data_IF_174839959193
#
_entry.id   IF_174839959193
#
_cell.length_a   1.000
_cell.length_b   1.000
_cell.length_c   1.000
_cell.angle_alpha   90.00
_cell.angle_beta   90.00
_cell.angle_gamma   90.00
#
_symmetry.space_group_name_H-M   'P 1'
#
loop_
_entity.id
_entity.type
_entity.pdbx_description
1 polymer ?
#
# COMPACT_ATOMS: atom_id res chain seq x y z
N UNK A 1 6.36 28.11 16.88
CA UNK A 1 7.06 27.79 15.61
C UNK A 1 7.19 26.49 15.97
N UNK A 2 6.17 25.83 15.15
CA UNK A 2 5.82 24.51 15.15
C UNK A 2 5.23 23.96 14.15
N UNK A 3 5.87 24.05 13.21
CA UNK A 3 4.58 24.29 11.80
C UNK A 3 5.91 23.86 10.53
N UNK A 4 7.02 23.15 10.48
CA UNK A 4 7.71 22.70 9.74
C UNK A 4 8.38 21.05 10.24
N UNK A 5 9.16 21.19 10.97
CA UNK A 5 10.01 20.37 11.25
C UNK A 5 8.73 18.59 12.21
N UNK A 6 7.84 19.31 12.89
CA UNK A 6 6.47 18.41 12.89
C UNK A 6 5.88 17.93 12.08
N UNK A 7 5.58 18.69 10.81
CA UNK A 7 5.57 17.83 9.33
C UNK A 7 6.37 17.07 8.75
N UNK A 8 8.07 17.34 8.60
CA UNK A 8 8.38 16.34 8.49
C UNK A 8 9.09 15.12 8.91
N UNK A 9 8.65 15.24 10.29
CA UNK A 9 8.21 14.10 11.01
C UNK A 9 7.01 13.24 10.51
N UNK A 10 5.74 14.04 10.92
CA UNK A 10 4.74 13.36 10.61
C UNK A 10 4.54 12.39 9.19
N UNK A 11 5.14 12.73 7.74
CA UNK A 11 5.38 12.11 6.66
C UNK A 11 6.07 10.30 6.52
N UNK A 12 7.12 10.84 7.44
CA UNK A 12 7.86 9.37 7.56
C UNK A 12 6.78 8.44 8.68
N UNK A 13 6.39 8.97 9.74
CA UNK A 13 5.24 8.12 10.76
C UNK A 13 4.46 7.49 9.83
N UNK A 14 3.42 8.68 9.12
CA UNK A 14 2.12 7.92 8.05
C UNK A 14 2.48 7.33 7.46
N UNK A 15 3.33 7.17 6.65
CA UNK A 15 4.05 6.14 5.82
C UNK A 15 4.22 4.91 6.60
N UNK A 16 4.90 4.35 7.02
CA UNK A 16 5.09 3.62 8.23
C UNK A 16 3.41 2.81 9.07
N UNK A 17 2.38 4.10 9.04
CA UNK A 17 1.23 3.81 9.82
C UNK A 17 0.59 3.03 8.70
N UNK A 18 0.70 3.84 7.29
CA UNK A 18 -0.21 3.01 6.19
C UNK A 18 -0.03 1.94 6.15
N UNK A 19 1.51 1.59 5.65
CA UNK A 19 1.86 0.08 5.74
C UNK A 19 1.87 -0.98 6.58
N UNK A 20 1.94 -0.45 7.85
CA UNK A 20 0.97 -1.08 9.07
C UNK A 20 -0.34 -1.19 9.05
N UNK A 21 -1.17 -0.77 8.38
CA UNK A 21 -3.12 -0.54 8.24
C UNK A 21 -3.15 -1.59 7.34
N UNK A 22 -2.14 -1.37 5.76
CA UNK A 22 -2.36 -2.24 4.85
C UNK A 22 -1.91 -3.80 4.92
N UNK A 23 -0.83 -3.85 5.82
CA UNK A 23 -0.63 -5.67 6.59
C UNK A 23 -1.70 -5.92 7.14
N UNK A 24 -2.50 -5.43 8.15
CA UNK A 24 -3.60 -5.63 8.70
C UNK A 24 -4.98 -6.05 7.71
N UNK A 25 -4.88 -4.91 7.00
CA UNK A 25 -6.24 -5.37 5.85
C UNK A 25 -5.86 -6.54 4.90
N UNK A 26 -4.31 -6.96 4.60
CA UNK A 26 -4.48 -8.49 4.20
C UNK A 26 -4.37 -9.57 5.05
N UNK A 27 -4.69 -9.68 6.44
CA UNK A 27 -4.94 -10.26 7.14
C UNK A 27 -6.31 -10.51 7.54
N UNK A 28 -7.17 -9.39 7.49
CA UNK A 28 -8.33 -9.18 7.22
C UNK A 28 -9.03 -10.29 6.44
N UNK A 29 -8.50 -10.00 4.96
CA UNK A 29 -8.84 -10.58 3.77
C UNK A 29 -8.68 -11.78 3.54
N UNK A 30 -7.76 -12.61 4.87
CA UNK A 30 -6.91 -13.90 4.87
C UNK A 30 -8.02 -14.57 5.61
N UNK A 31 -8.50 -13.50 6.76
CA UNK A 31 -9.06 -14.64 7.47
C UNK A 31 -10.78 -14.39 7.31
N UNK A 32 -11.00 -13.65 6.30
CA UNK A 32 -12.57 -13.81 5.80
C UNK A 32 -12.58 -14.73 4.50
N UNK A 33 -11.44 -15.47 4.06
CA UNK A 33 -11.12 -16.58 3.39
C UNK A 33 -11.55 -17.91 4.25
N UNK A 34 -11.21 -17.39 5.54
CA UNK A 34 -11.21 -18.44 6.91
C UNK A 34 -12.53 -18.95 6.71
N UNK A 35 -13.97 -17.63 6.93
CA UNK A 35 -14.73 -17.84 7.31
C UNK A 35 -14.93 -17.43 9.25
N UNK A 36 -14.19 -16.75 9.01
CA UNK A 36 -14.08 -15.68 10.43
C UNK A 36 -15.03 -14.69 10.81
N UNK A 37 -16.02 -14.43 10.22
CA UNK A 37 -17.09 -13.53 9.86
C UNK A 37 -18.22 -14.39 9.34
N UNK A 38 -19.79 -13.88 9.54
CA UNK A 38 -20.70 -14.89 9.27
C UNK A 38 -22.09 -13.80 9.57
N UNK A 39 -22.99 -14.13 8.80
CA UNK A 39 -23.83 -15.12 8.55
C UNK A 39 -23.93 -15.57 7.00
N UNK A 40 -23.14 -15.43 6.08
CA UNK A 40 -22.94 -15.20 4.39
C UNK A 40 -21.38 -15.52 4.10
N UNK A 41 -20.96 -16.31 4.02
CA UNK A 41 -19.47 -16.46 3.62
C UNK A 41 -18.68 -15.28 2.02
N UNK A 42 -19.88 -15.61 1.62
CA UNK A 42 -19.54 -14.27 0.21
C UNK A 42 -19.13 -13.55 0.60
N UNK A 43 -20.38 -12.54 0.95
CA UNK A 43 -20.46 -11.32 1.07
C UNK A 43 -18.74 -10.74 2.12
N UNK A 44 -18.56 -11.11 3.20
CA UNK A 44 -17.17 -10.36 3.73
C UNK A 44 -16.07 -10.51 3.18
N UNK A 45 -15.85 -11.64 2.69
CA UNK A 45 -15.18 -11.61 1.84
C UNK A 45 -14.80 -11.23 0.73
N UNK A 46 -15.62 -10.74 0.48
CA UNK A 46 -15.87 -9.60 -0.84
C UNK A 46 -15.53 -8.21 -0.40
N UNK A 47 -15.98 -7.78 0.69
CA UNK A 47 -15.73 -6.78 1.65
C UNK A 47 -13.93 -6.56 1.61
N UNK A 48 -13.81 -7.30 2.03
CA UNK A 48 -12.34 -7.16 3.24
C UNK A 48 -11.28 -7.03 2.05
N UNK A 49 -11.36 -8.33 0.94
CA UNK A 49 -10.27 -8.45 -0.31
C UNK A 49 -10.46 -7.61 -1.40
N UNK A 50 -11.82 -6.47 -1.28
CA UNK A 50 -11.95 -5.32 -2.23
C UNK A 50 -11.71 -4.10 -1.51
N UNK A 51 -11.49 -3.97 0.17
CA UNK A 51 -11.13 -3.26 0.87
C UNK A 51 -9.78 -2.31 0.62
N UNK A 52 -9.16 -4.06 1.34
CA UNK A 52 -7.47 -4.25 0.72
C UNK A 52 -7.45 -3.65 -0.09
N UNK A 53 -7.47 -4.89 -1.71
CA UNK A 53 -7.11 -3.84 -2.82
C UNK A 53 -7.28 -2.46 -3.10
N UNK A 54 -8.35 -2.20 -3.12
CA UNK A 54 -8.75 -0.46 -3.34
C UNK A 54 -7.93 0.09 -2.39
N UNK A 55 -7.58 -0.04 -0.92
CA UNK A 55 -6.69 0.92 0.11
C UNK A 55 -5.30 0.61 -0.93
N UNK A 56 -4.63 -0.68 -0.76
CA UNK A 56 -3.14 -0.66 -1.55
C UNK A 56 -2.87 -0.30 -2.79
N UNK A 57 -4.04 -0.16 -3.66
CA UNK A 57 -4.34 0.36 -5.40
C UNK A 57 -4.18 2.16 -4.80
N UNK A 58 -4.53 2.24 -4.09
CA UNK A 58 -5.09 4.26 -3.73
C UNK A 58 -3.49 4.66 -3.33
N UNK A 59 -2.90 4.08 -2.18
CA UNK A 59 -1.49 4.21 -1.26
C UNK A 59 -0.79 4.14 -2.94
N UNK A 60 -0.23 3.81 -3.23
CA UNK A 60 0.73 3.38 -4.64
C UNK A 60 0.34 4.55 -5.88
N UNK A 61 -1.08 4.91 -6.34
CA UNK A 61 -1.20 6.02 -6.71
C UNK A 61 -1.28 7.30 -6.39
N UNK A 62 -1.16 7.31 -5.26
CA UNK A 62 -0.84 8.55 -4.27
C UNK A 62 0.40 9.08 -4.22
N UNK A 63 1.32 8.06 -4.44
CA UNK A 63 2.87 8.15 -4.19
C UNK A 63 3.40 8.42 -5.82
N UNK A 64 2.97 7.52 -6.71
CA UNK A 64 3.51 7.50 -7.81
C UNK A 64 2.95 9.12 -8.49
N UNK A 65 2.09 9.37 -8.33
CA UNK A 65 1.19 10.66 -8.87
C UNK A 65 1.77 12.17 -7.85
N UNK A 66 1.87 11.89 -6.89
CA UNK A 66 2.32 12.99 -5.61
C UNK A 66 3.34 12.99 -4.97
N UNK A 67 3.76 11.63 -4.59
CA UNK A 67 4.67 12.02 -3.66
C UNK A 67 6.11 11.93 -4.41
N UNK A 68 6.35 10.64 -4.90
CA UNK A 68 7.72 10.51 -5.54
C UNK A 68 8.15 12.11 -6.71
N UNK A 69 7.44 12.70 -7.32
CA UNK A 69 7.63 13.67 -8.03
C UNK A 69 8.66 14.66 -7.07
N UNK A 70 7.76 14.72 -5.90
CA UNK A 70 8.49 15.67 -4.81
C UNK A 70 9.76 15.42 -4.69
N UNK A 71 9.72 14.15 -4.40
CA UNK A 71 11.24 13.18 -3.96
C UNK A 71 12.25 13.31 -4.83
N UNK A 72 11.65 12.32 -5.86
CA UNK A 72 12.62 13.36 -7.29
C UNK A 72 13.44 14.66 -7.09
N UNK A 73 12.19 15.44 -7.15
CA UNK A 73 12.56 17.15 -7.21
C UNK A 73 13.63 17.70 -6.28
N UNK A 74 13.69 16.89 -5.22
CA UNK A 74 14.25 17.45 -3.87
C UNK A 74 16.21 16.33 -3.98
N UNK A 75 15.88 15.20 -4.45
CA UNK A 75 16.73 14.14 -4.32
C UNK A 75 17.11 13.44 -5.68
N UNK A 76 17.23 14.38 -6.92
CA UNK A 76 17.79 13.72 -8.33
C UNK A 76 18.19 12.30 -8.25
N UNK A 77 19.23 12.10 -7.58
CA UNK A 77 19.97 11.05 -6.76
C UNK A 77 18.82 9.76 -6.58
N UNK A 78 17.73 9.88 -5.82
CA UNK A 78 17.03 8.90 -6.10
C UNK A 78 16.06 8.34 -7.19
N UNK A 79 16.49 8.77 -7.94
CA UNK A 79 15.74 8.49 -9.59
C UNK A 79 16.07 6.79 -9.95
N UNK A 80 16.76 5.99 -9.64
CA UNK A 80 17.06 4.38 -9.43
C UNK A 80 16.08 3.69 -8.80
N UNK A 81 16.02 4.39 -7.27
CA UNK A 81 15.04 4.01 -6.38
C UNK A 81 13.68 3.96 -6.77
N UNK A 82 13.38 5.33 -7.15
CA UNK A 82 11.83 5.26 -7.57
C UNK A 82 11.58 4.74 -8.24
N UNK A 83 12.14 4.58 -10.05
CA UNK A 83 12.10 4.06 -10.81
C UNK A 83 12.14 1.85 -10.33
N UNK A 84 12.52 1.75 -9.05
CA UNK A 84 12.33 0.55 -8.92
C UNK A 84 11.23 -0.01 -7.76
N UNK A 85 10.48 1.03 -6.98
CA UNK A 85 9.34 1.19 -6.13
C UNK A 85 7.89 1.24 -7.57
N UNK A 86 8.25 2.06 -8.17
CA UNK A 86 7.25 2.20 -9.32
C UNK A 86 6.89 0.74 -9.99
N UNK A 87 8.05 0.02 -10.42
CA UNK A 87 8.26 -1.42 -10.96
C UNK A 87 7.34 -2.89 -10.03
N UNK A 88 7.83 -2.06 -9.00
CA UNK A 88 7.07 -2.87 -7.83
C UNK A 88 5.74 -2.49 -7.39
N UNK A 89 5.35 -1.55 -7.74
CA UNK A 89 3.97 -0.90 -7.74
C UNK A 89 3.08 -1.64 -8.96
N UNK A 90 3.78 -1.45 -10.31
CA UNK A 90 3.01 -2.47 -11.37
C UNK A 90 3.09 -3.65 -11.22
N UNK A 91 3.81 -4.20 -10.47
CA UNK A 91 3.80 -5.58 -9.85
C UNK A 91 2.98 -6.24 -9.21
N UNK A 92 2.32 -5.29 -8.38
CA UNK A 92 1.51 -5.50 -7.35
C UNK A 92 0.03 -5.11 -7.74
N UNK A 93 -0.37 -3.97 -8.38
CA UNK A 93 -1.29 -3.92 -9.48
C UNK A 93 -1.60 -4.93 -10.10
N UNK A 94 -0.59 -5.69 -11.04
CA UNK A 94 -0.97 -6.99 -11.72
C UNK A 94 -1.22 -8.06 -10.86
N UNK A 95 -0.94 -8.07 -9.52
CA UNK A 95 -1.27 -9.45 -8.59
C UNK A 95 -2.91 -8.93 -8.26
N UNK A 96 -3.07 -7.82 -7.66
CA UNK A 96 -4.20 -7.19 -7.27
C UNK A 96 -5.51 -7.49 -8.30
N UNK A 97 -5.11 -7.41 -9.97
CA UNK A 97 -5.82 -7.57 -10.80
C UNK A 97 -6.16 -8.86 -10.77
N UNK A 98 -5.29 -9.97 -11.01
CA UNK A 98 -5.83 -11.31 -10.99
C UNK A 98 -6.20 -11.72 -9.61
N UNK A 99 -5.70 -11.29 -8.47
CA UNK A 99 -7.19 -11.73 -7.57
C UNK A 99 -8.97 -10.98 -7.28
N UNK A 100 -8.42 -10.03 -7.83
CA UNK A 100 -9.90 -9.64 -8.54
C UNK A 100 -11.13 -10.31 -9.21
N UNK A 101 -10.34 -10.67 -10.92
CA UNK A 101 -10.55 -11.51 -11.80
C UNK A 101 -11.38 -13.38 -10.72
N UNK A 102 -10.30 -13.72 -10.30
CA UNK A 102 -10.13 -14.85 -9.36
C UNK A 102 -11.48 -14.52 -8.28
N UNK A 103 -11.77 -13.33 -7.54
CA UNK A 103 -12.83 -13.01 -6.94
C UNK A 103 -14.12 -13.21 -7.90
N UNK A 104 -14.29 -12.52 -8.94
CA UNK A 104 -15.37 -12.27 -10.00
C UNK A 104 -15.91 -13.47 -10.89
N UNK A 105 -14.45 -14.37 -11.23
CA UNK A 105 -15.00 -16.38 -11.56
C UNK A 105 -15.20 -17.14 -10.03
N UNK A 106 -15.83 -16.61 -8.65
CA UNK A 106 -15.93 -17.66 -7.52
C UNK A 106 -14.41 -18.63 -7.87
N UNK A 107 -13.69 -18.49 -7.60
CA UNK A 107 -12.39 -19.14 -7.46
C UNK A 107 -12.51 -19.51 -6.03
N UNK A 108 -12.07 -21.01 -5.86
CA UNK A 108 -11.83 -21.79 -4.21
C UNK A 108 -11.45 -20.87 -3.07
N UNK A 109 -11.56 -21.22 -1.81
CA UNK A 109 -10.75 -20.40 -0.98
C UNK A 109 -9.12 -20.82 -0.91
N UNK A 110 -8.60 -21.80 -1.58
CA UNK A 110 -7.54 -22.26 -1.51
C UNK A 110 -6.62 -21.23 -2.76
N UNK A 111 -7.07 -21.38 -3.65
CA UNK A 111 -6.97 -20.13 -5.14
C UNK A 111 -6.40 -18.68 -4.23
N UNK A 112 -7.64 -18.26 -3.60
CA UNK A 112 -8.07 -17.16 -3.34
C UNK A 112 -6.98 -16.66 -2.03
N UNK A 113 -6.47 -17.68 -1.16
CA UNK A 113 -5.05 -17.55 -0.26
C UNK A 113 -3.93 -17.84 -1.27
N UNK A 114 -3.70 -18.50 -1.91
CA UNK A 114 -2.21 -18.14 -2.71
C UNK A 114 -2.35 -16.81 -3.57
N UNK A 115 -3.62 -16.49 -3.66
CA UNK A 115 -3.38 -14.89 -4.51
C UNK A 115 -3.21 -13.81 -3.40
N UNK A 116 -3.68 -13.96 -2.27
CA UNK A 116 -3.32 -13.13 -1.09
C UNK A 116 -1.84 -13.17 -0.78
N UNK A 117 -1.18 -14.12 -0.38
CA UNK A 117 -0.13 -14.63 -0.03
C UNK A 117 1.19 -14.40 -1.00
N UNK A 118 1.07 -14.10 -2.34
CA UNK A 118 1.59 -13.68 -3.75
C UNK A 118 2.00 -12.12 -3.45
N UNK A 119 0.21 -11.64 -3.11
CA UNK A 119 0.46 -9.95 -3.16
C UNK A 119 1.14 -9.78 -1.45
N UNK A 120 1.36 -10.49 -0.33
CA UNK A 120 1.60 -9.86 1.21
C UNK A 120 3.36 -10.62 0.57
N UNK A 121 3.62 -11.75 0.53
CA UNK A 121 4.91 -11.55 0.05
C UNK A 121 6.14 -10.10 -0.91
N UNK A 122 5.38 -10.08 -2.08
CA UNK A 122 5.54 -8.37 -2.59
C UNK A 122 5.64 -7.62 -1.72
N UNK A 123 4.93 -7.37 -1.62
CA UNK A 123 4.37 -6.38 -0.52
C UNK A 123 5.08 -5.67 0.54
N UNK A 124 5.61 -6.97 1.43
CA UNK A 124 6.41 -7.13 2.49
C UNK A 124 7.69 -6.52 2.01
N UNK A 125 8.27 -7.11 0.91
CA UNK A 125 9.66 -7.10 0.54
C UNK A 125 9.74 -5.25 -0.10
N UNK A 126 8.66 -5.12 -0.27
CA UNK A 126 8.38 -3.61 -1.28
C UNK A 126 8.59 -2.33 0.05
N UNK A 127 7.23 -2.61 1.04
CA UNK A 127 7.78 -1.72 2.08
C UNK A 127 8.83 -1.40 2.75
N UNK A 128 9.32 -3.11 3.25
CA UNK A 128 10.51 -2.58 4.32
C UNK A 128 11.87 -2.39 3.00
N UNK A 129 11.89 -2.41 1.17
CA UNK A 129 12.78 -1.98 0.94
C UNK A 129 12.57 0.00 0.71
N UNK A 130 10.71 0.28 0.56
CA UNK A 130 11.29 1.73 0.76
C UNK A 130 11.07 2.54 2.22
N UNK A 131 10.71 2.05 2.91
CA UNK A 131 10.90 2.48 4.56
C UNK A 131 12.64 2.24 4.78
N UNK A 132 13.46 1.44 4.46
CA UNK A 132 14.56 1.78 4.06
C UNK A 132 15.35 2.74 3.55
N UNK A 133 14.88 3.13 2.16
CA UNK A 133 15.23 4.07 1.20
C UNK A 133 14.59 5.80 1.60
N UNK A 134 13.32 5.83 1.62
CA UNK A 134 12.90 6.40 1.87
C UNK A 134 12.54 7.79 3.31
N UNK A 135 12.41 6.99 4.80
CA UNK A 135 11.69 7.40 5.91
C UNK A 135 12.80 8.60 6.02
N UNK A 136 14.39 8.50 5.91
CA UNK A 136 14.79 9.60 6.60
C UNK A 136 15.08 10.63 5.57
N UNK A 137 14.80 10.58 4.30
CA UNK A 137 14.56 11.06 3.29
C UNK A 137 13.20 12.27 3.43
N UNK A 138 12.04 11.72 4.02
CA UNK A 138 11.02 12.12 4.56
C UNK A 138 10.87 12.96 4.97
N UNK A 139 11.85 12.84 6.27
CA UNK A 139 12.35 13.75 7.48
C UNK A 139 12.94 14.69 7.62
N UNK A 140 13.50 15.38 6.12
CA UNK A 140 13.95 16.35 5.92
C UNK A 140 13.44 16.92 4.47
N UNK A 141 12.11 16.41 4.23
CA UNK A 141 11.23 17.35 3.08
C UNK A 141 10.07 18.11 3.61
N UNK A 142 9.83 19.31 3.13
CA UNK A 142 9.05 20.29 3.27
C UNK A 142 8.30 20.03 1.91
N UNK A 143 7.40 18.84 2.18
CA UNK A 143 6.16 18.21 1.15
C UNK A 143 4.92 19.10 1.16
N UNK A 144 4.73 19.41 -0.22
CA UNK A 144 3.34 20.02 -0.81
C UNK A 144 2.03 19.19 -0.53
N UNK A 145 1.41 19.23 -0.10
CA UNK A 145 -0.29 17.99 -0.17
C UNK A 145 -0.37 18.19 1.22
N UNK A 146 -1.82 17.63 1.08
CA UNK A 146 -2.30 16.72 2.36
C UNK A 146 -1.70 15.76 2.73
N UNK A 147 -1.47 14.57 3.67
CA UNK A 147 -0.71 12.94 3.58
C UNK A 147 -1.50 12.33 3.00
N UNK A 148 -3.43 12.21 2.88
CA UNK A 148 -4.01 11.47 2.06
C UNK A 148 -4.16 11.47 0.39
N UNK A 149 -3.42 13.07 0.22
CA UNK A 149 -3.00 13.18 -1.14
C UNK A 149 -1.88 12.99 -1.76
N UNK A 150 -0.76 12.19 -0.50
CA UNK A 150 0.49 11.49 -0.99
C UNK A 150 0.31 10.31 -0.67
N UNK A 151 -0.04 9.85 0.06
CA UNK A 151 0.30 8.20 0.23
C UNK A 151 -1.09 7.73 0.77
N UNK A 152 -2.31 8.39 -0.09
CA UNK A 152 -3.93 7.65 0.02
C UNK A 152 -4.73 8.17 1.22
N UNK A 153 -5.76 7.35 1.51
CA UNK A 153 -6.67 7.62 2.53
C UNK A 153 -6.52 6.84 3.73
N UNK A 154 -5.33 6.21 3.73
CA UNK A 154 -5.51 5.77 5.13
C UNK A 154 -4.27 7.04 6.18
N UNK A 155 -4.20 7.79 5.67
CA UNK A 155 -3.24 8.73 5.68
C UNK A 155 -3.47 9.46 6.82
#
# INVERSE_FOLDING_TARGET
>A
MSSETDRLVAFSSQLRAVHQQLRKALDLARRSIDGEFDDSPGHDLLLFCRGFCTALSGHHRSEDGGLFPQVVAAHPELQPVIAKLMTDHNMLEHLIGRLAAAMDENADPDDLHDHLDGIGAVMETHFRYEENQLLTVLDTLALEGAPTALLGDLA
#
